data_IF_923073436998
#
_entry.id   IF_923073436998
#
_cell.length_a   1.000
_cell.length_b   1.000
_cell.length_c   1.000
_cell.angle_alpha   90.00
_cell.angle_beta   90.00
_cell.angle_gamma   90.00
#
_symmetry.space_group_name_H-M   'P 1'
#
loop_
_entity.id
_entity.type
_entity.pdbx_description
1 polymer ?
#
# COMPACT_ATOMS: atom_id res chain seq x y z
N UNK A 1 -69.72 23.42 2.46
CA UNK A 1 -68.98 23.36 3.47
C UNK A 1 -68.69 22.15 4.16
N UNK A 2 -67.62 21.94 3.44
CA UNK A 2 -66.66 20.67 3.66
C UNK A 2 -65.16 20.60 4.10
N UNK A 3 -65.04 20.21 5.31
CA UNK A 3 -63.28 21.15 5.73
C UNK A 3 -62.73 19.94 5.93
N UNK A 4 -61.40 20.16 5.33
CA UNK A 4 -60.13 19.25 4.68
C UNK A 4 -59.44 19.64 6.15
N UNK A 5 -59.15 18.49 6.95
CA UNK A 5 -58.27 18.22 7.66
C UNK A 5 -57.12 17.89 7.14
N UNK A 6 -55.93 18.71 7.09
CA UNK A 6 -54.69 18.04 6.32
C UNK A 6 -53.52 17.82 7.79
N UNK A 7 -53.69 16.02 7.97
CA UNK A 7 -52.48 15.57 8.80
C UNK A 7 -51.35 16.31 8.70
N UNK A 8 -50.63 17.09 9.41
CA UNK A 8 -49.30 17.23 9.41
C UNK A 8 -48.36 16.22 9.75
N UNK A 9 -47.83 15.43 9.34
CA UNK A 9 -46.95 14.80 9.85
C UNK A 9 -45.57 15.40 10.05
N UNK A 10 -45.57 15.47 11.25
CA UNK A 10 -44.27 15.91 11.78
C UNK A 10 -42.95 15.35 11.00
N UNK A 11 -42.41 16.62 10.29
CA UNK A 11 -40.73 15.89 10.06
C UNK A 11 -39.60 16.19 11.32
N UNK A 12 -39.89 16.83 12.35
CA UNK A 12 -38.97 16.23 13.57
C UNK A 12 -38.85 14.62 13.64
N UNK A 13 -39.71 13.75 13.31
CA UNK A 13 -39.02 11.74 13.84
C UNK A 13 -38.65 11.85 12.65
N UNK A 14 -38.16 12.26 11.43
CA UNK A 14 -37.73 11.70 10.20
C UNK A 14 -36.05 12.51 10.94
N UNK A 15 -35.72 13.41 11.10
CA UNK A 15 -34.29 13.96 11.51
C UNK A 15 -33.84 13.81 13.06
N UNK A 16 -34.54 12.66 13.74
CA UNK A 16 -34.57 12.04 15.37
C UNK A 16 -33.99 10.25 14.79
N UNK A 17 -34.45 9.66 13.75
CA UNK A 17 -34.47 8.53 13.47
C UNK A 17 -32.86 8.65 12.21
N UNK A 18 -32.76 9.50 11.57
CA UNK A 18 -31.25 10.08 10.61
C UNK A 18 -30.24 10.09 12.07
N UNK A 19 -30.41 10.84 12.60
CA UNK A 19 -29.34 10.93 13.98
C UNK A 19 -28.92 10.00 14.77
N UNK A 20 -29.53 9.01 15.24
CA UNK A 20 -29.45 7.66 15.66
C UNK A 20 -29.19 6.82 14.92
N UNK A 21 -28.65 6.69 13.55
CA UNK A 21 -28.20 6.00 12.65
C UNK A 21 -26.78 6.06 13.04
N UNK A 22 -26.36 7.44 12.94
CA UNK A 22 -24.99 8.05 13.05
C UNK A 22 -24.12 7.51 14.01
N UNK A 23 -24.16 7.33 14.99
CA UNK A 23 -22.93 6.91 16.01
C UNK A 23 -22.99 5.16 17.12
N UNK A 24 -23.93 4.78 15.92
CA UNK A 24 -23.31 3.03 15.97
C UNK A 24 -22.10 2.88 15.70
N UNK A 25 -21.14 2.73 16.57
CA UNK A 25 -19.76 2.72 16.42
C UNK A 25 -19.63 1.01 14.92
N UNK A 26 -19.33 1.50 14.45
CA UNK A 26 -19.41 0.05 13.11
C UNK A 26 -18.28 -0.94 13.87
N UNK A 27 -19.26 -2.11 14.21
CA UNK A 27 -18.20 -3.21 14.94
C UNK A 27 -17.53 -4.16 13.38
N UNK A 28 -16.53 -4.25 13.54
CA UNK A 28 -15.83 -4.74 11.95
C UNK A 28 -16.30 -6.15 12.91
N UNK A 29 -16.95 -7.48 11.53
CA UNK A 29 -17.33 -8.57 11.77
C UNK A 29 -16.04 -9.43 11.81
N UNK A 30 -15.90 -10.75 12.37
CA UNK A 30 -14.91 -11.70 13.24
C UNK A 30 -14.34 -11.76 11.79
N UNK A 31 -14.68 -12.09 10.65
CA UNK A 31 -13.99 -12.53 9.52
C UNK A 31 -12.85 -10.78 9.11
N UNK A 32 -13.67 -9.79 9.33
CA UNK A 32 -12.59 -8.64 8.91
C UNK A 32 -11.59 -8.05 10.21
N UNK A 33 -11.95 -8.67 11.37
CA UNK A 33 -11.27 -8.50 12.59
C UNK A 33 -9.70 -9.69 11.86
N UNK A 34 -10.34 -10.42 11.74
CA UNK A 34 -9.20 -11.75 11.55
C UNK A 34 -8.37 -11.32 10.14
N UNK A 35 -8.62 -10.73 8.96
CA UNK A 35 -8.06 -10.16 8.30
C UNK A 35 -7.28 -9.12 8.50
N UNK A 36 -7.74 -7.88 9.42
CA UNK A 36 -7.12 -6.98 9.91
C UNK A 36 -5.85 -8.05 10.65
N UNK A 37 -6.20 -8.34 11.51
CA UNK A 37 -4.91 -9.53 12.29
C UNK A 37 -3.73 -10.56 11.53
N UNK A 38 -4.36 -10.52 10.16
CA UNK A 38 -3.66 -10.91 8.84
C UNK A 38 -2.70 -10.18 8.63
N UNK A 39 -3.15 -9.04 8.30
CA UNK A 39 -2.60 -7.81 7.30
C UNK A 39 -1.18 -7.60 8.77
N UNK A 40 -1.65 -7.23 9.62
CA UNK A 40 -0.76 -6.63 11.23
C UNK A 40 0.06 -7.65 11.23
N UNK A 41 -0.20 -8.92 11.15
CA UNK A 41 0.81 -9.79 11.11
C UNK A 41 1.95 -10.27 10.63
N UNK A 42 1.48 -10.26 8.90
CA UNK A 42 2.06 -9.92 8.04
C UNK A 42 3.19 -8.94 7.90
N UNK A 43 2.77 -7.41 8.11
CA UNK A 43 3.52 -6.11 8.19
C UNK A 43 4.42 -6.20 9.44
N UNK A 44 3.82 -6.44 10.58
CA UNK A 44 5.03 -6.68 11.72
C UNK A 44 5.69 -7.67 11.65
N UNK A 45 5.17 -8.93 11.25
CA UNK A 45 6.37 -10.07 10.80
C UNK A 45 7.13 -10.04 9.98
N UNK A 46 8.15 -9.14 9.63
CA UNK A 46 9.12 -9.28 8.61
C UNK A 46 8.38 -9.38 7.12
N UNK A 47 7.52 -8.75 6.80
CA UNK A 47 6.79 -9.03 5.62
C UNK A 47 6.47 -10.53 4.98
N UNK A 48 5.94 -11.51 5.61
CA UNK A 48 5.67 -12.19 5.92
C UNK A 48 6.96 -13.41 4.72
N UNK A 49 8.04 -12.83 5.05
CA UNK A 49 9.16 -13.01 3.76
C UNK A 49 9.63 -14.47 3.78
N UNK A 50 9.96 -15.44 5.43
CA UNK A 50 10.31 -16.29 5.89
C UNK A 50 9.15 -17.57 5.94
N UNK A 51 9.12 -18.66 5.65
CA UNK A 51 8.59 -19.65 5.68
C UNK A 51 7.75 -19.80 7.03
N UNK A 52 8.26 -19.73 8.15
CA UNK A 52 7.27 -19.35 9.42
C UNK A 52 6.45 -18.20 9.84
N UNK A 53 6.76 -17.47 9.11
CA UNK A 53 5.47 -16.16 9.02
C UNK A 53 4.70 -16.31 7.45
N UNK A 54 4.98 -17.32 6.74
CA UNK A 54 4.08 -17.68 5.61
C UNK A 54 3.32 -18.62 6.21
N UNK A 55 3.71 -18.97 6.41
CA UNK A 55 2.44 -20.30 7.27
C UNK A 55 1.94 -20.04 8.37
N UNK A 56 2.30 -18.90 9.13
CA UNK A 56 1.07 -18.23 10.33
C UNK A 56 0.30 -17.30 9.57
N UNK A 57 0.96 -16.71 8.15
CA UNK A 57 -0.28 -15.66 7.68
C UNK A 57 -1.03 -16.45 6.53
N UNK A 58 -0.75 -18.10 6.46
CA UNK A 58 -1.70 -18.86 5.75
C UNK A 58 -2.63 -19.18 6.87
N UNK A 59 -2.15 -19.55 8.10
CA UNK A 59 -3.51 -20.31 8.70
C UNK A 59 -4.38 -18.67 9.15
N UNK A 60 -4.10 -17.47 9.39
CA UNK A 60 -4.70 -16.72 10.18
C UNK A 60 -5.90 -16.28 8.52
N UNK A 61 -5.40 -16.48 7.53
CA UNK A 61 -6.63 -16.36 6.16
C UNK A 61 -7.30 -17.16 5.98
N UNK A 62 -6.84 -18.79 6.63
CA UNK A 62 -7.65 -19.98 6.49
C UNK A 62 -8.82 -19.25 7.67
N UNK A 63 -8.85 -19.08 8.97
CA UNK A 63 -9.76 -18.66 9.73
C UNK A 63 -10.32 -17.44 9.49
N UNK A 64 -9.82 -16.80 8.45
CA UNK A 64 -10.69 -15.30 7.90
C UNK A 64 -11.49 -15.76 7.07
N UNK A 65 -11.05 -16.71 6.46
CA UNK A 65 -12.46 -17.46 5.20
C UNK A 65 -12.95 -18.57 5.52
N UNK A 66 -12.93 -19.01 6.87
CA UNK A 66 -13.94 -20.04 7.40
C UNK A 66 -14.55 -19.13 8.12
N UNK A 67 -14.32 -17.69 8.80
CA UNK A 67 -15.08 -16.87 9.53
C UNK A 67 -16.29 -16.19 8.47
N UNK A 68 -16.07 -16.01 7.47
CA UNK A 68 -16.74 -15.29 6.03
C UNK A 68 -17.50 -16.89 5.46
N UNK A 69 -17.13 -17.87 5.27
CA UNK A 69 -17.83 -18.78 4.98
C UNK A 69 -18.95 -19.05 5.77
N UNK A 70 -19.14 -18.88 6.99
CA UNK A 70 -20.57 -19.52 8.02
C UNK A 70 -21.44 -17.86 7.66
N UNK A 71 -20.89 -16.73 7.27
CA UNK A 71 -22.20 -15.74 6.59
C UNK A 71 -22.01 -16.36 5.57
N UNK A 72 -22.28 -17.04 4.90
CA UNK A 72 -22.08 -17.02 3.32
C UNK A 72 -23.39 -17.86 2.49
N UNK A 73 -24.03 -16.80 1.91
CA UNK A 73 -25.41 -17.22 1.35
C UNK A 73 -24.87 -17.80 -0.16
N UNK A 74 -25.16 -19.33 -0.21
CA UNK A 74 -24.43 -20.39 -0.97
C UNK A 74 -25.41 -19.72 -2.62
N UNK A 75 -25.33 -18.77 -3.19
CA UNK A 75 -26.60 -18.18 -3.94
C UNK A 75 -25.33 -18.05 -5.22
N UNK A 76 -24.98 -18.43 -6.37
CA UNK A 76 -24.73 -18.42 -8.14
C UNK A 76 -23.69 -17.60 -7.92
N UNK A 77 -22.32 -17.82 -8.66
CA UNK A 77 -21.38 -17.49 -9.49
C UNK A 77 -21.77 -16.05 -10.00
N UNK A 78 -21.03 -15.20 -9.65
CA UNK A 78 -20.81 -14.04 -10.23
C UNK A 78 -19.82 -13.66 -11.11
N UNK A 79 -19.93 -13.23 -12.44
CA UNK A 79 -19.11 -12.45 -13.32
C UNK A 79 -17.93 -11.44 -12.48
N UNK A 80 -18.23 -11.08 -11.21
CA UNK A 80 -17.27 -10.31 -10.59
C UNK A 80 -16.30 -10.92 -10.05
N UNK A 81 -16.46 -12.77 -10.49
CA UNK A 81 -15.28 -13.77 -10.01
C UNK A 81 -13.59 -13.47 -10.90
N UNK A 82 -13.57 -12.69 -11.99
CA UNK A 82 -12.53 -12.27 -12.51
C UNK A 82 -10.99 -12.23 -12.06
N UNK A 83 -11.15 -11.40 -11.08
CA UNK A 83 -9.62 -11.15 -10.49
C UNK A 83 -9.58 -12.54 -9.76
N UNK A 84 -10.62 -13.34 -8.97
CA UNK A 84 -10.42 -14.95 -8.46
C UNK A 84 -9.66 -16.08 -9.72
N UNK A 85 -10.59 -15.55 -10.48
CA UNK A 85 -10.51 -16.20 -11.71
C UNK A 85 -9.01 -16.47 -12.40
N UNK A 86 -8.64 -15.01 -12.43
CA UNK A 86 -7.10 -14.68 -13.07
C UNK A 86 -5.79 -15.46 -11.64
N UNK A 87 -6.33 -15.23 -10.51
CA UNK A 87 -5.00 -15.77 -9.54
C UNK A 87 -5.32 -17.00 -9.57
N UNK A 88 -6.37 -18.07 -9.77
CA UNK A 88 -6.22 -18.95 -9.94
C UNK A 88 -5.79 -19.90 -11.08
N UNK A 89 -6.17 -19.52 -12.26
CA UNK A 89 -5.20 -19.45 -13.37
C UNK A 89 -3.62 -19.49 -13.62
N UNK A 90 -3.16 -18.27 -12.84
CA UNK A 90 -2.04 -17.47 -12.86
C UNK A 90 -1.39 -19.22 -11.87
N UNK A 91 -1.85 -19.21 -10.48
CA UNK A 91 -1.34 -19.98 -9.68
C UNK A 91 -1.00 -21.33 -10.20
N UNK A 92 -1.77 -21.96 -10.82
CA UNK A 92 -2.11 -23.51 -11.78
C UNK A 92 -0.69 -23.02 -12.36
N UNK A 93 -0.91 -21.96 -14.10
CA UNK A 93 0.09 -21.82 -14.63
C UNK A 93 1.89 -21.86 -13.37
N UNK A 94 2.04 -21.64 -12.18
CA UNK A 94 3.48 -21.46 -11.69
C UNK A 94 3.25 -22.54 -11.21
N UNK A 95 2.42 -23.74 -10.85
CA UNK A 95 2.38 -25.37 -10.59
C UNK A 95 2.89 -25.80 -12.27
N UNK A 96 2.67 -25.47 -13.05
CA UNK A 96 2.52 -26.51 -14.35
C UNK A 96 3.74 -26.15 -14.66
N UNK A 97 3.95 -24.82 -14.91
CA UNK A 97 5.60 -24.53 -14.77
C UNK A 97 6.78 -25.01 -14.13
N UNK A 98 6.41 -25.04 -12.74
CA UNK A 98 7.29 -25.52 -11.91
C UNK A 98 7.29 -27.22 -12.06
N UNK A 99 6.52 -28.10 -12.37
CA UNK A 99 6.07 -29.16 -12.81
C UNK A 99 7.33 -29.79 -14.31
N UNK A 100 7.23 -28.85 -15.73
CA UNK A 100 7.78 -28.51 -16.65
C UNK A 100 9.54 -28.94 -16.47
N UNK A 101 9.73 -27.85 -14.75
CA UNK A 101 11.61 -27.52 -14.73
C UNK A 101 11.72 -28.51 -13.70
N UNK A 102 10.60 -29.55 -13.29
CA UNK A 102 11.20 -30.69 -11.89
C UNK A 102 11.38 -30.11 -11.14
N UNK A 103 10.54 -29.45 -10.43
CA UNK A 103 11.02 -28.38 -9.31
C UNK A 103 9.05 -28.01 -8.75
N UNK A 104 8.51 -28.73 -8.56
CA UNK A 104 7.10 -28.08 -8.04
C UNK A 104 7.18 -27.42 -6.61
N UNK A 105 7.82 -27.78 -5.89
CA UNK A 105 8.38 -27.54 -4.48
C UNK A 105 8.31 -25.70 -4.43
N UNK A 106 9.18 -25.43 -5.50
CA UNK A 106 9.09 -24.06 -6.10
C UNK A 106 7.84 -23.14 -6.08
N UNK A 107 6.54 -23.63 -6.76
CA UNK A 107 5.29 -23.09 -6.53
C UNK A 107 4.57 -22.97 -5.09
N UNK A 108 4.92 -23.38 -4.30
CA UNK A 108 4.31 -23.47 -2.90
C UNK A 108 4.12 -22.25 -2.85
N UNK A 109 4.83 -21.20 -2.42
CA UNK A 109 5.01 -20.15 -2.44
C UNK A 109 3.88 -18.99 -3.10
N UNK A 110 4.49 -19.26 -4.41
CA UNK A 110 3.50 -18.28 -5.52
C UNK A 110 1.94 -18.63 -5.41
N UNK A 111 2.13 -19.75 -5.57
CA UNK A 111 0.45 -20.36 -5.38
C UNK A 111 -0.64 -19.88 -4.40
N UNK A 112 0.18 -20.15 -3.11
CA UNK A 112 -0.45 -19.51 -1.51
C UNK A 112 -0.40 -18.32 -1.35
N UNK A 113 0.46 -17.61 -1.86
CA UNK A 113 0.46 -15.98 -2.23
C UNK A 113 -0.82 -15.60 -3.16
N UNK A 114 -1.12 -15.90 -4.19
CA UNK A 114 -2.23 -15.99 -5.20
C UNK A 114 -3.59 -16.50 -4.05
N UNK A 115 -3.54 -17.50 -3.90
CA UNK A 115 -4.26 -17.54 -3.09
C UNK A 115 -5.19 -16.85 -2.05
N UNK A 116 -4.34 -16.24 -1.34
CA UNK A 116 -3.99 -15.51 -0.41
C UNK A 116 -4.86 -14.51 -0.86
N UNK A 117 -4.29 -13.74 -1.48
CA UNK A 117 -4.71 -12.50 -2.73
C UNK A 117 -6.19 -12.63 -2.90
N UNK A 118 -6.83 -13.67 -4.09
CA UNK A 118 -7.79 -13.96 -3.67
C UNK A 118 -8.75 -14.31 -2.59
N UNK A 119 -8.59 -15.12 -1.46
CA UNK A 119 -9.56 -15.33 -0.35
C UNK A 119 -9.70 -13.40 0.61
N UNK A 120 -8.80 -12.73 -0.01
CA UNK A 120 -8.56 -11.42 0.61
C UNK A 120 -9.61 -11.14 -0.28
N UNK A 121 -9.58 -10.44 -1.62
CA UNK A 121 -10.58 -10.06 -2.62
C UNK A 121 -12.07 -10.71 -2.05
N UNK A 122 -12.51 -12.08 -2.12
CA UNK A 122 -13.39 -12.58 -1.54
C UNK A 122 -14.00 -11.60 -0.48
N UNK A 123 -13.14 -12.14 0.95
CA UNK A 123 -13.65 -11.40 2.20
C UNK A 123 -13.97 -9.79 1.83
N UNK A 124 -12.87 -9.06 1.10
CA UNK A 124 -13.28 -7.24 0.82
C UNK A 124 -14.50 -7.47 0.53
N UNK A 125 -15.15 -8.37 -0.35
CA UNK A 125 -16.40 -7.97 -1.55
C UNK A 125 -17.61 -8.00 -0.77
N UNK A 126 -17.77 -8.64 0.74
CA UNK A 126 -18.88 -8.78 1.76
C UNK A 126 -19.04 -7.57 2.07
N UNK A 127 -18.47 -6.66 2.47
CA UNK A 127 -18.28 -5.29 3.56
C UNK A 127 -19.20 -4.44 3.06
N UNK A 128 -19.83 -4.02 3.91
CA UNK A 128 -20.28 -2.72 3.81
C UNK A 128 -19.61 -1.77 3.64
N UNK A 129 -20.15 -0.48 2.84
CA UNK A 129 -19.21 0.66 3.03
C UNK A 129 -18.37 1.05 4.05
N UNK A 130 -19.37 1.31 5.13
CA UNK A 130 -19.09 1.39 6.44
C UNK A 130 -17.44 0.97 6.88
N UNK A 131 -17.96 -0.80 6.24
CA UNK A 131 -16.87 -1.77 6.99
C UNK A 131 -15.48 -1.57 6.38
N UNK A 132 -16.10 -0.77 4.72
CA UNK A 132 -15.15 -0.77 3.95
C UNK A 132 -13.93 0.49 4.37
N UNK A 133 -14.46 1.36 5.03
CA UNK A 133 -13.87 2.82 5.56
C UNK A 133 -12.76 2.08 6.67
N UNK A 134 -13.80 1.29 7.65
CA UNK A 134 -13.39 0.89 9.20
C UNK A 134 -12.08 0.07 8.45
N UNK A 135 -11.79 -0.72 7.56
CA UNK A 135 -10.92 -1.39 7.15
C UNK A 135 -9.76 -0.68 6.45
N UNK A 136 -9.83 0.16 5.70
CA UNK A 136 -9.26 1.18 5.01
C UNK A 136 -8.44 2.13 6.35
N UNK A 137 -9.42 2.16 7.33
CA UNK A 137 -8.59 2.92 8.07
C UNK A 137 -7.67 2.38 9.15
N UNK A 138 -7.75 0.91 9.88
CA UNK A 138 -7.20 0.07 10.17
C UNK A 138 -5.60 -0.39 9.30
N UNK A 139 -5.80 -0.62 8.23
CA UNK A 139 -4.79 -0.69 6.96
C UNK A 139 -3.60 0.57 7.43
N UNK A 140 -4.18 1.95 7.22
CA UNK A 140 -3.72 2.97 7.29
C UNK A 140 -2.84 2.83 9.20
N UNK A 141 -3.49 2.45 9.67
CA UNK A 141 -3.04 2.87 11.14
C UNK A 141 -2.20 1.61 11.56
N UNK A 142 -1.82 0.28 10.51
CA UNK A 142 -0.67 -0.91 10.37
C UNK A 142 0.10 -0.20 9.55
N UNK A 143 -0.03 0.33 8.71
CA UNK A 143 0.91 0.95 8.06
C UNK A 143 1.72 2.14 8.84
N UNK A 144 1.02 2.72 9.37
CA UNK A 144 1.64 4.27 10.24
C UNK A 144 2.69 3.70 11.05
N UNK A 145 1.88 2.73 11.75
CA UNK A 145 2.87 1.57 13.15
C UNK A 145 4.26 1.00 12.60
N UNK A 146 3.92 0.42 11.13
CA UNK A 146 4.87 0.50 10.88
C UNK A 146 5.67 1.10 10.23
N UNK A 147 5.56 2.46 9.71
CA UNK A 147 6.34 3.42 9.73
C UNK A 147 6.87 4.21 10.72
N UNK A 148 6.22 4.00 12.15
CA UNK A 148 7.26 4.51 13.54
C UNK A 148 8.24 3.42 13.86
N UNK A 149 8.32 2.48 13.64
CA UNK A 149 9.34 1.31 13.99
C UNK A 149 10.29 2.02 12.95
N UNK A 150 10.26 1.97 11.19
CA UNK A 150 11.33 2.60 10.30
C UNK A 150 12.31 3.89 11.24
N UNK A 151 11.22 4.65 11.28
CA UNK A 151 11.40 6.15 12.48
C UNK A 151 12.75 5.66 13.48
N UNK A 152 11.84 4.75 14.40
CA UNK A 152 12.45 4.55 15.98
C UNK A 152 13.92 3.56 15.16
N UNK A 153 13.81 2.98 14.34
CA UNK A 153 15.11 2.02 13.81
C UNK A 153 16.30 2.99 13.24
N UNK A 154 16.09 4.48 12.60
CA UNK A 154 17.19 4.75 12.77
C UNK A 154 17.34 6.05 13.63
N UNK A 155 16.29 6.83 14.44
CA UNK A 155 16.79 7.21 15.33
C UNK A 155 17.76 6.60 16.66
N UNK A 156 17.94 5.52 17.08
CA UNK A 156 18.41 4.76 17.81
C UNK A 156 19.09 3.44 17.14
N UNK A 157 19.09 3.50 16.11
CA UNK A 157 20.00 2.72 15.13
C UNK A 157 19.65 1.50 15.72
N UNK A 158 18.62 0.87 15.59
CA UNK A 158 17.93 -0.37 16.54
C UNK A 158 18.00 -1.23 15.20
N UNK A 159 18.69 -2.15 14.80
CA UNK A 159 18.11 -3.47 13.85
C UNK A 159 17.50 -4.80 14.78
N UNK A 160 16.80 -5.11 13.25
CA UNK A 160 16.65 -4.92 12.59
C UNK A 160 15.65 -3.91 11.38
N UNK A 161 15.50 -3.15 12.48
CA UNK A 161 14.37 -1.82 12.17
C UNK A 161 14.96 -0.66 11.03
N UNK A 162 16.11 -0.44 11.28
CA UNK A 162 16.72 0.30 10.42
C UNK A 162 18.62 -0.90 9.95
N UNK A 163 19.14 -0.21 9.01
CA UNK A 163 19.87 -1.13 8.46
C UNK A 163 20.76 -0.22 7.81
N UNK A 164 22.40 -0.35 8.23
CA UNK A 164 23.17 0.51 7.24
C UNK A 164 23.21 0.20 5.83
N UNK A 165 23.04 0.74 4.88
CA UNK A 165 23.61 0.71 3.51
C UNK A 165 24.36 2.03 2.56
N UNK A 166 25.80 1.86 2.42
CA UNK A 166 26.50 2.86 1.76
C UNK A 166 26.95 3.89 2.64
N UNK A 167 26.66 3.65 3.73
CA UNK A 167 27.25 4.83 4.52
C UNK A 167 26.24 5.27 5.30
N UNK A 168 24.97 5.26 5.14
CA UNK A 168 23.96 5.72 5.67
C UNK A 168 22.77 4.80 6.69
N UNK A 169 22.18 4.65 7.44
CA UNK A 169 21.26 4.38 8.19
C UNK A 169 20.06 4.49 7.34
N UNK A 170 19.64 3.67 7.01
CA UNK A 170 17.62 3.63 6.23
C UNK A 170 16.81 2.76 7.00
N UNK A 171 15.66 3.45 7.27
CA UNK A 171 14.17 3.20 7.82
C UNK A 171 13.99 1.93 6.79
N UNK A 172 14.18 0.27 7.65
CA UNK A 172 13.93 -0.55 6.83
C UNK A 172 12.69 -1.20 7.56
N UNK A 173 11.94 -0.61 8.35
CA UNK A 173 11.03 -1.07 9.13
C UNK A 173 10.52 -2.81 9.62
N UNK A 174 9.77 -2.77 10.14
CA UNK A 174 9.86 -4.74 10.38
C UNK A 174 9.85 -5.63 8.99
N UNK A 175 9.94 -4.67 8.06
CA UNK A 175 10.13 -5.61 6.80
C UNK A 175 11.97 -5.73 6.49
N UNK A 176 12.77 -5.50 7.37
CA UNK A 176 14.02 -5.63 7.18
C UNK A 176 14.73 -5.42 5.96
N UNK A 177 14.06 -4.70 5.09
CA UNK A 177 14.28 -4.08 3.53
C UNK A 177 13.52 -2.78 3.34
N UNK A 178 14.38 -1.71 3.01
CA UNK A 178 14.02 0.01 2.75
C UNK A 178 12.93 -0.23 1.62
N UNK A 179 13.49 -0.52 0.41
CA UNK A 179 12.78 -0.66 -0.71
C UNK A 179 11.23 -1.22 -0.33
N UNK A 180 11.23 -2.42 -0.19
CA UNK A 180 10.06 -2.91 0.60
C UNK A 180 8.93 -2.48 1.56
N UNK A 181 9.57 -1.66 2.69
CA UNK A 181 8.86 -0.85 3.27
C UNK A 181 8.33 0.40 2.81
N UNK A 182 9.08 0.80 1.68
CA UNK A 182 8.77 2.32 0.94
C UNK A 182 7.65 1.53 -0.18
N UNK A 183 7.58 0.33 -0.57
CA UNK A 183 6.66 -0.73 -1.16
C UNK A 183 5.18 -0.42 -0.33
N UNK A 184 5.05 -1.00 0.33
CA UNK A 184 4.03 -0.52 1.72
C UNK A 184 3.38 0.68 2.13
N UNK A 185 4.68 1.72 2.27
CA UNK A 185 3.97 3.01 3.05
C UNK A 185 3.31 3.43 2.20
N UNK A 186 4.22 3.58 0.92
CA UNK A 186 3.82 4.79 -0.17
C UNK A 186 2.54 4.73 -0.47
N UNK A 187 1.95 3.03 -1.26
CA UNK A 187 -0.22 3.09 -0.97
C UNK A 187 -0.87 3.60 0.02
N UNK A 188 -0.11 3.04 1.22
CA UNK A 188 -0.89 3.57 2.45
C UNK A 188 -0.78 4.62 2.57
N UNK A 189 0.08 5.88 2.47
CA UNK A 189 0.07 7.39 2.20
C UNK A 189 -0.76 7.44 1.70
N UNK A 190 -0.70 7.27 0.38
CA UNK A 190 -1.71 7.54 -0.60
C UNK A 190 -3.33 7.40 -0.30
N UNK A 191 -3.47 6.35 0.35
CA UNK A 191 -4.53 6.32 0.79
C UNK A 191 -5.46 7.16 1.54
N UNK A 192 -4.32 7.28 2.91
CA UNK A 192 -4.41 8.30 3.80
C UNK A 192 -4.49 9.72 3.61
N UNK A 193 -3.95 10.03 2.66
CA UNK A 193 -3.75 11.72 1.97
C UNK A 193 -5.22 11.81 1.45
N UNK A 194 -5.89 10.89 0.31
CA UNK A 194 -6.87 11.05 -0.38
C UNK A 194 -8.16 11.11 0.93
N UNK A 195 -8.27 10.27 2.03
CA UNK A 195 -8.83 9.92 2.73
C UNK A 195 -8.88 11.81 3.47
N UNK A 196 -8.32 12.06 3.60
CA UNK A 196 -7.80 13.86 4.09
C UNK A 196 -8.68 14.47 3.52
N UNK A 197 -8.65 14.67 2.03
CA UNK A 197 -9.08 15.47 1.44
C UNK A 197 -10.73 15.22 1.68
N UNK A 198 -11.40 14.35 1.91
CA UNK A 198 -12.80 13.81 2.09
C UNK A 198 -12.82 14.05 3.53
N UNK A 199 -11.77 14.12 4.43
CA UNK A 199 -12.14 14.11 6.26
C UNK A 199 -10.65 15.40 6.66
N UNK A 200 -10.99 16.99 6.11
CA UNK A 200 -9.41 17.72 6.60
C UNK A 200 -9.20 17.80 8.08
N UNK A 201 -10.28 17.61 8.73
CA UNK A 201 -10.83 18.35 10.07
C UNK A 201 -10.15 16.41 11.14
N UNK A 202 -9.81 15.49 10.16
CA UNK A 202 -9.65 13.74 11.02
C UNK A 202 -8.27 13.93 11.39
N UNK A 203 -7.72 14.70 12.74
CA UNK A 203 -6.73 14.16 13.57
C UNK A 203 -6.02 13.40 13.33
N UNK A 204 -6.89 11.45 13.63
CA UNK A 204 -5.68 10.52 13.15
C UNK A 204 -5.49 10.16 11.51
N UNK A 205 -6.01 11.01 10.91
CA UNK A 205 -5.29 11.10 9.15
C UNK A 205 -4.06 11.74 9.34
N UNK A 206 -4.58 13.13 9.79
CA UNK A 206 -2.90 13.78 9.68
C UNK A 206 -1.93 12.96 10.39
N UNK A 207 -2.34 12.35 11.49
CA UNK A 207 -0.82 11.74 12.46
C UNK A 207 -0.49 10.68 11.51
N UNK A 208 -1.34 9.81 11.07
CA UNK A 208 -1.19 8.47 9.94
C UNK A 208 -0.61 8.62 8.95
N UNK A 209 -1.05 10.20 8.37
CA UNK A 209 -0.45 10.69 6.86
C UNK A 209 0.79 11.18 6.79
N UNK A 210 1.10 11.53 8.64
CA UNK A 210 2.78 12.67 8.48
C UNK A 210 3.58 11.18 9.32
N UNK A 211 2.85 10.45 9.53
CA UNK A 211 3.57 9.17 10.09
C UNK A 211 4.51 8.27 9.00
N UNK A 212 3.09 8.04 8.19
CA UNK A 212 3.76 7.25 6.45
C UNK A 212 4.77 7.92 5.83
N UNK A 213 4.59 9.55 5.55
CA UNK A 213 5.76 10.25 4.96
C UNK A 213 7.17 10.20 5.07
N UNK A 214 7.02 10.56 6.67
CA UNK A 214 8.13 9.92 7.32
C UNK A 214 8.84 8.93 7.32
N UNK A 215 8.03 7.96 7.49
CA UNK A 215 8.41 6.04 7.49
C UNK A 215 8.84 6.58 6.06
N UNK A 216 8.37 6.71 4.61
CA UNK A 216 9.00 6.88 3.26
C UNK A 216 10.08 7.76 2.80
N UNK A 217 10.51 8.98 3.75
CA UNK A 217 11.26 9.48 3.77
C UNK A 217 12.79 8.59 4.25
N UNK A 218 12.42 8.23 5.16
CA UNK A 218 13.36 7.52 6.45
C UNK A 218 14.05 6.18 5.19
N UNK A 219 13.47 5.78 5.07
CA UNK A 219 13.66 4.75 3.70
C UNK A 219 14.46 4.69 3.02
N UNK A 220 15.13 6.18 2.18
CA UNK A 220 15.49 6.97 1.64
C UNK A 220 15.45 5.65 -0.38
N UNK A 221 14.02 5.44 0.11
CA UNK A 221 13.97 4.40 -1.31
C UNK A 221 13.64 5.61 -2.89
N UNK A 222 14.41 5.75 -3.74
CA UNK A 222 14.46 6.23 -4.60
C UNK A 222 13.63 5.80 -5.57
N UNK A 223 13.16 4.55 -5.67
CA UNK A 223 11.43 3.76 -6.59
C UNK A 223 10.44 3.79 -5.23
N UNK A 224 10.61 4.29 -4.17
CA UNK A 224 9.59 4.82 -3.15
C UNK A 224 9.22 6.55 -3.53
N UNK A 225 10.67 6.72 -3.62
CA UNK A 225 9.80 8.61 -4.12
C UNK A 225 9.29 8.64 -5.60
N UNK A 226 9.83 7.75 -6.44
CA UNK A 226 9.44 7.97 -7.79
C UNK A 226 7.81 7.69 -7.32
N UNK A 227 7.72 6.31 -6.85
CA UNK A 227 6.13 6.10 -6.89
C UNK A 227 5.08 6.59 -5.75
N UNK A 228 5.65 7.54 -5.19
CA UNK A 228 4.70 8.38 -4.03
C UNK A 228 4.88 9.63 -5.16
N UNK A 229 5.70 10.15 -5.71
CA UNK A 229 6.09 11.47 -6.63
C UNK A 229 4.41 11.01 -7.87
N UNK A 230 4.69 10.25 -8.31
CA UNK A 230 3.55 9.57 -9.32
C UNK A 230 2.20 9.14 -8.77
N UNK A 231 2.61 8.72 -7.72
CA UNK A 231 1.39 8.70 -6.75
C UNK A 231 0.05 9.87 -6.56
N UNK A 232 1.38 10.87 -6.34
CA UNK A 232 0.46 12.15 -5.64
C UNK A 232 0.22 13.01 -6.99
N UNK A 233 0.56 12.80 -8.23
CA UNK A 233 0.13 13.56 -9.40
C UNK A 233 -1.23 12.69 -9.92
N UNK A 234 -1.52 10.98 -9.99
CA UNK A 234 -2.88 10.60 -10.00
C UNK A 234 -3.40 10.65 -9.15
N UNK A 235 -3.37 11.51 -7.82
CA UNK A 235 -4.20 11.95 -6.46
C UNK A 235 -4.70 13.44 -7.69
N UNK A 236 -3.55 14.40 -7.65
CA UNK A 236 -4.29 15.43 -8.06
C UNK A 236 -4.51 15.59 -9.45
N UNK A 237 -4.79 14.23 -10.44
CA UNK A 237 -5.57 14.14 -11.45
C UNK A 237 -7.09 14.30 -11.04
N UNK A 238 -7.09 13.48 -10.28
CA UNK A 238 -8.43 12.61 -9.76
C UNK A 238 -9.30 13.53 -8.61
N UNK A 239 -8.77 14.30 -7.86
CA UNK A 239 -9.15 14.84 -6.71
C UNK A 239 -9.18 16.38 -6.79
N UNK A 240 -8.30 16.90 -7.69
CA UNK A 240 -7.92 18.75 -8.22
C UNK A 240 -6.45 18.99 -7.46
N UNK A 241 -6.18 19.89 -7.58
CA UNK A 241 -4.86 19.94 -7.14
C UNK A 241 -4.52 20.86 -5.53
N UNK A 242 -5.52 21.73 -6.09
CA UNK A 242 -5.44 22.40 -4.58
C UNK A 242 -6.37 22.10 -3.95
N UNK A 243 -7.35 21.02 -3.83
CA UNK A 243 -7.65 20.14 -2.81
C UNK A 243 -6.80 19.52 -1.90
N UNK A 244 -5.98 18.77 -2.88
CA UNK A 244 -5.07 17.68 -3.06
C UNK A 244 -4.08 18.39 -2.15
N UNK A 245 -3.27 19.83 -2.14
CA UNK A 245 -2.21 20.56 -1.70
C UNK A 245 -2.75 21.25 -0.49
N UNK A 246 -4.31 21.73 -0.51
CA UNK A 246 -4.48 21.79 1.34
C UNK A 246 -4.39 20.35 2.25
N UNK A 247 -5.22 19.72 1.37
CA UNK A 247 -4.76 18.09 2.52
C UNK A 247 -3.00 17.80 2.78
N UNK A 248 -2.75 17.62 1.89
CA UNK A 248 -1.07 17.29 2.35
C UNK A 248 -0.27 18.05 2.92
N UNK A 249 -0.43 19.42 2.58
CA UNK A 249 0.63 20.42 3.11
C UNK A 249 0.70 20.35 4.46
N UNK A 250 -0.13 20.10 5.66
CA UNK A 250 -0.19 19.82 6.75
C UNK A 250 1.03 18.13 7.10
N UNK A 251 0.67 18.03 6.45
CA UNK A 251 1.41 16.49 6.69
C UNK A 251 3.01 16.34 6.20
N UNK A 252 3.00 16.77 5.06
CA UNK A 252 4.70 16.96 4.38
C UNK A 252 5.18 18.13 5.25
N UNK A 253 4.69 18.88 5.69
CA UNK A 253 5.40 19.88 6.56
C UNK A 253 5.67 19.28 7.86
N UNK A 254 4.99 18.79 8.59
CA UNK A 254 5.19 17.76 9.97
C UNK A 254 6.12 17.01 9.58
N UNK A 255 6.13 16.21 8.48
CA UNK A 255 7.13 15.16 7.99
C UNK A 255 8.69 15.55 7.63
N UNK A 256 8.71 16.86 6.85
CA UNK A 256 9.59 17.09 6.50
C UNK A 256 10.37 17.93 7.89
N UNK A 257 9.40 18.55 8.73
CA UNK A 257 10.30 18.61 9.86
C UNK A 257 11.31 17.61 10.94
N UNK A 258 10.53 16.51 10.83
CA UNK A 258 10.79 15.25 11.34
C UNK A 258 12.32 14.64 10.64
N UNK A 259 11.62 14.62 9.28
CA UNK A 259 12.85 13.65 8.55
C UNK A 259 14.50 14.77 8.48
N UNK A 260 14.41 15.88 8.83
CA UNK A 260 15.29 16.95 9.13
C UNK A 260 16.07 17.13 10.49
N UNK A 261 15.28 16.64 11.26
CA UNK A 261 15.65 16.32 12.77
C UNK A 261 16.46 14.89 12.82
N UNK A 262 15.58 13.93 11.83
CA UNK A 262 16.22 12.60 11.93
C UNK A 262 17.85 12.53 10.77
N UNK A 263 17.93 12.87 10.00
CA UNK A 263 18.76 13.73 8.78
C UNK A 263 20.55 13.55 9.64
N UNK A 264 20.63 13.93 10.77
CA UNK A 264 21.56 13.28 11.84
C UNK A 264 22.64 12.67 12.17
N UNK A 265 21.27 11.83 12.55
CA UNK A 265 21.43 10.29 12.97
C UNK A 265 21.20 9.66 11.95
N UNK A 266 21.36 9.50 10.42
CA UNK A 266 21.12 8.64 9.48
C UNK A 266 23.06 8.61 9.12
N UNK A 267 23.83 9.06 9.25
CA UNK A 267 25.26 8.99 8.56
C UNK A 267 25.95 7.69 9.67
N UNK A 268 26.82 6.80 8.97
CA UNK A 268 27.04 5.68 9.95
C UNK A 268 28.04 5.87 11.07
N UNK A 269 28.93 7.18 9.95
CA UNK A 269 30.45 7.21 10.94
C UNK A 269 29.98 8.55 12.02
N UNK A 270 28.81 8.52 12.60
CA UNK A 270 28.84 9.70 13.50
C UNK A 270 28.00 8.96 14.31
N UNK A 271 27.82 9.33 15.67
CA UNK A 271 26.86 8.54 16.70
C UNK A 271 25.13 9.10 16.38
N UNK A 272 24.39 8.55 16.35
CA UNK A 272 22.88 9.30 16.19
C UNK A 272 22.71 10.46 17.45
N UNK A 273 21.76 11.21 16.57
CA UNK A 273 21.21 12.48 17.55
C UNK A 273 19.92 12.36 17.62
N UNK A 274 19.46 11.74 18.78
CA UNK A 274 18.33 10.90 18.95
C UNK A 274 17.46 12.31 19.84
N UNK A 275 18.07 12.97 20.38
CA UNK A 275 16.98 14.00 21.25
C UNK A 275 16.43 15.20 20.35
N UNK A 276 17.30 15.37 19.24
CA UNK A 276 17.11 16.25 18.27
C UNK A 276 15.72 15.42 17.47
N UNK A 277 16.46 14.34 16.88
CA UNK A 277 15.32 13.49 16.27
C UNK A 277 13.85 13.45 16.73
N UNK A 278 13.49 13.19 17.96
CA UNK A 278 12.50 12.87 18.96
C UNK A 278 12.15 14.23 19.13
N UNK A 279 12.64 15.55 19.20
CA UNK A 279 12.15 16.77 19.25
C UNK A 279 11.58 17.38 18.16
N UNK A 280 12.14 16.94 17.27
CA UNK A 280 11.70 16.98 15.67
C UNK A 280 10.49 16.63 15.53
N UNK A 281 10.68 15.31 15.45
CA UNK A 281 9.51 14.41 15.06
C UNK A 281 8.10 15.04 16.45
N UNK A 282 8.45 15.72 17.96
CA UNK A 282 6.82 16.43 18.96
C UNK A 282 6.93 17.36 17.90
N UNK A 283 7.58 18.34 17.43
CA UNK A 283 7.16 19.81 16.97
C UNK A 283 6.86 19.33 15.21
N UNK A 284 6.81 18.15 14.21
CA UNK A 284 6.39 17.61 13.24
C UNK A 284 5.33 17.52 13.64
N UNK A 285 4.88 16.50 14.20
CA UNK A 285 3.47 16.48 14.62
C UNK A 285 2.63 17.70 15.36
N UNK A 286 3.05 18.34 16.18
CA UNK A 286 2.17 19.35 16.84
C UNK A 286 2.26 20.59 15.74
N UNK A 287 2.90 20.88 14.78
CA UNK A 287 2.71 21.63 13.53
C UNK A 287 1.68 21.05 12.57
N UNK A 288 1.52 19.60 12.01
CA UNK A 288 1.11 18.71 11.36
C UNK A 288 -0.77 19.60 11.68
N UNK A 289 -0.85 18.95 13.09
CA UNK A 289 -2.02 19.07 14.33
C UNK A 289 -2.85 20.53 14.12
N UNK A 290 -1.80 21.36 14.33
CA UNK A 290 -1.94 22.81 14.41
C UNK A 290 -2.36 23.56 13.64
N UNK A 291 -1.99 23.21 12.51
CA UNK A 291 -2.44 23.61 10.81
C UNK A 291 -3.69 23.23 10.33
N UNK A 292 -4.22 21.61 11.15
CA UNK A 292 -6.03 21.82 10.80
C UNK A 292 -6.49 22.29 11.74
N UNK A 293 -6.05 22.72 12.65
CA UNK A 293 -7.04 23.37 14.11
C UNK A 293 -7.35 25.04 13.75
N UNK A 294 -6.00 25.32 13.32
CA UNK A 294 -6.00 26.91 13.59
C UNK A 294 -5.88 27.75 11.96
N UNK A 295 -6.11 26.52 10.92
CA UNK A 295 -6.37 27.34 9.43
C UNK A 295 -5.24 28.27 9.15
N UNK A 296 -5.69 29.17 7.59
CA UNK A 296 -5.34 29.37 7.03
C UNK A 296 -4.08 30.53 6.73
N UNK A 297 -4.43 31.28 8.33
CA UNK A 297 -3.27 32.00 9.07
C UNK A 297 -1.90 31.26 9.52
N UNK A 298 -2.41 30.87 10.59
CA UNK A 298 -0.90 29.70 11.25
C UNK A 298 -0.33 28.93 10.50
N UNK A 299 -0.98 28.33 9.21
CA UNK A 299 0.03 27.94 7.94
C UNK A 299 1.15 28.68 7.97
N UNK A 300 0.45 30.00 7.14
CA UNK A 300 1.62 31.03 6.86
C UNK A 300 2.78 31.34 7.57
N UNK A 301 2.58 31.77 9.17
CA UNK A 301 3.06 32.03 10.28
C UNK A 301 4.05 30.89 10.61
N UNK A 302 3.58 29.27 10.21
CA UNK A 302 4.25 28.37 10.51
C UNK A 302 5.42 27.65 9.70
N UNK A 303 4.56 28.14 7.83
CA UNK A 303 5.61 27.92 7.04
C UNK A 303 6.87 28.89 6.87
N UNK A 304 6.74 29.93 7.50
CA UNK A 304 7.87 31.27 7.32
C UNK A 304 8.77 30.87 8.48
N UNK A 305 7.98 30.70 9.72
CA UNK A 305 9.01 30.02 10.75
C UNK A 305 9.93 28.39 10.60
N UNK A 306 9.36 27.54 9.52
CA UNK A 306 9.79 26.77 9.33
C UNK A 306 11.22 26.78 8.39
N UNK A 307 10.69 27.80 7.27
CA UNK A 307 11.58 28.36 6.31
C UNK A 307 12.93 28.73 6.85
N UNK A 308 12.51 30.14 7.95
CA UNK A 308 13.82 30.27 8.78
C UNK A 308 14.69 29.37 9.58
N UNK A 309 14.06 28.43 10.17
CA UNK A 309 14.50 26.90 10.55
C UNK A 309 15.55 26.52 10.27
N UNK A 310 14.85 26.01 8.76
CA UNK A 310 15.07 25.63 7.72
C UNK A 310 16.85 25.79 6.77
N UNK A 311 16.15 27.08 6.55
CA UNK A 311 17.36 28.18 6.13
C UNK A 311 18.67 27.87 7.33
N UNK A 312 18.33 27.74 8.37
CA UNK A 312 19.77 27.58 9.29
C UNK A 312 19.93 26.65 9.62
N UNK A 313 19.30 25.54 9.64
CA UNK A 313 19.76 24.22 9.90
C UNK A 313 20.22 23.10 8.70
N UNK A 314 19.56 23.64 7.65
CA UNK A 314 19.84 22.60 6.34
C UNK A 314 21.40 23.20 5.95
N UNK A 315 21.94 24.31 5.99
CA UNK A 315 23.39 24.56 5.80
C UNK A 315 24.42 23.92 7.15
N UNK A 316 23.83 23.89 7.64
CA UNK A 316 24.72 23.51 8.98
C UNK A 316 24.62 21.85 9.09
N UNK A 317 23.57 20.97 8.79
CA UNK A 317 23.36 19.83 8.23
C UNK A 317 24.13 19.01 6.82
N UNK A 318 24.21 19.91 6.00
CA UNK A 318 24.84 19.71 4.41
C UNK A 318 26.49 20.30 4.07
N UNK A 319 26.84 21.01 5.69
CA UNK A 319 27.98 21.35 5.45
C UNK A 319 28.99 20.01 6.77
N UNK A 320 27.94 18.96 7.68
CA UNK A 320 28.59 18.13 8.04
C UNK A 320 27.95 16.65 7.05
N UNK A 321 27.59 16.91 6.12
CA UNK A 321 27.32 15.58 5.30
C UNK A 321 28.39 15.30 4.33
N UNK A 322 28.96 13.85 4.56
CA UNK A 322 29.77 14.02 3.40
C UNK A 322 29.23 13.28 1.82
N UNK A 323 29.58 14.89 0.84
CA UNK A 323 28.33 15.02 -0.14
C UNK A 323 29.25 14.09 -0.96
N UNK A 324 30.07 12.94 -1.18
CA UNK A 324 30.18 11.84 -1.79
C UNK A 324 28.79 10.94 -1.82
N UNK A 325 28.59 10.42 -0.03
CA UNK A 325 27.36 9.94 0.31
C UNK A 325 26.45 10.22 -0.53
N UNK A 326 25.78 10.91 -0.32
CA UNK A 326 24.76 11.46 -0.77
C UNK A 326 24.39 11.77 -2.28
N UNK A 327 25.59 12.14 -3.01
CA UNK A 327 25.65 12.37 -4.54
C UNK A 327 25.57 11.03 -5.30
N UNK A 328 26.33 10.05 -4.87
CA UNK A 328 26.52 8.65 -5.41
C UNK A 328 24.88 7.96 -5.33
N UNK A 329 24.09 8.57 -4.69
CA UNK A 329 22.26 8.02 -4.72
C UNK A 329 21.47 9.03 -5.66
N UNK A 330 21.88 9.94 -6.56
CA UNK A 330 21.48 10.44 -7.22
C UNK A 330 20.63 9.53 -8.83
N UNK A 331 22.02 8.80 -8.94
CA UNK A 331 20.98 7.81 -10.17
C UNK A 331 20.78 6.56 -9.67
N UNK A 332 19.31 6.38 -10.49
CA UNK A 332 18.19 5.85 -10.45
C UNK A 332 18.44 4.26 -10.94
N UNK A 333 19.22 4.01 -11.40
CA UNK A 333 19.82 2.86 -12.12
C UNK A 333 21.47 2.91 -11.76
N UNK A 334 21.70 1.26 -11.25
CA UNK A 334 23.19 0.59 -10.54
C UNK A 334 23.49 -0.31 -11.81
N UNK A 335 24.86 -0.05 -12.17
CA UNK A 335 25.45 -1.18 -12.91
C UNK A 335 25.19 -2.64 -12.84
N UNK A 336 24.82 -3.03 -11.45
CA UNK A 336 24.46 -3.96 -11.16
C UNK A 336 22.81 -4.62 -11.20
N UNK A 337 21.59 -3.66 -11.47
CA UNK A 337 20.59 -4.01 -11.58
C UNK A 337 20.28 -3.62 -13.12
N UNK A 338 21.29 -2.99 -14.08
CA UNK A 338 21.23 -3.43 -15.45
C UNK A 338 21.96 -4.92 -15.87
N UNK A 339 22.75 -5.96 -15.06
CA UNK A 339 23.04 -7.00 -15.18
C UNK A 339 22.38 -7.73 -14.77
N UNK A 340 21.54 -7.58 -13.78
CA UNK A 340 20.39 -8.44 -13.52
C UNK A 340 19.52 -8.94 -14.14
N UNK A 341 19.21 -7.53 -14.67
CA UNK A 341 18.26 -7.51 -16.26
C UNK A 341 17.97 -7.90 -17.40
N UNK A 342 20.17 -7.74 -17.48
CA UNK A 342 20.49 -8.99 -18.92
C UNK A 342 20.37 -10.64 -18.77
N UNK A 343 20.86 -10.70 -17.08
CA UNK A 343 21.09 -12.10 -16.92
C UNK A 343 19.57 -12.48 -16.79
N UNK A 344 18.29 -11.86 -16.38
CA UNK A 344 17.36 -12.38 -16.64
C UNK A 344 16.24 -13.03 -17.84
N UNK A 345 16.84 -11.65 -18.70
CA UNK A 345 16.12 -12.01 -20.26
C UNK A 345 16.90 -13.37 -20.83
N UNK A 346 18.30 -13.21 -20.18
CA UNK A 346 19.19 -14.49 -21.17
C UNK A 346 18.63 -15.78 -20.35
N UNK A 347 18.04 -15.97 -19.38
CA UNK A 347 16.99 -16.83 -18.82
C UNK A 347 15.97 -16.93 -18.73
N UNK A 348 15.35 -15.97 -19.51
CA UNK A 348 13.91 -16.16 -20.37
C UNK A 348 14.30 -16.82 -22.02
N UNK A 349 15.48 -16.19 -22.42
CA UNK A 349 15.39 -16.67 -24.28
C UNK A 349 15.67 -18.36 -23.55
N UNK A 350 16.04 -19.20 -22.73
CA UNK A 350 16.66 -20.27 -23.00
C UNK A 350 15.18 -21.07 -22.67
N UNK A 351 14.10 -20.54 -22.09
CA UNK A 351 12.48 -20.85 -21.93
C UNK A 351 11.66 -20.01 -21.94
N UNK A 352 11.36 -19.27 -22.91
CA UNK A 352 10.76 -18.57 -23.46
C UNK A 352 8.81 -18.24 -23.13
N UNK A 353 8.59 -19.73 -23.03
CA UNK A 353 6.95 -20.37 -22.64
C UNK A 353 7.02 -20.28 -21.51
N UNK A 354 7.51 -21.02 -20.67
CA UNK A 354 7.26 -21.90 -18.94
C UNK A 354 7.94 -21.17 -18.10
N UNK A 355 9.60 -20.20 -18.91
CA UNK A 355 10.33 -19.53 -17.92
C UNK A 355 11.36 -21.13 -17.10
N UNK A 356 11.96 -21.19 -15.73
CA UNK A 356 12.62 -21.36 -14.99
C UNK A 356 11.92 -22.19 -14.27
N UNK A 357 10.88 -21.94 -13.95
CA UNK A 357 10.14 -22.41 -12.68
C UNK A 357 10.00 -20.96 -11.35
N UNK A 358 9.08 -21.33 -10.57
CA UNK A 358 8.91 -20.27 -9.67
C UNK A 358 10.03 -20.46 -8.45
N UNK A 359 10.92 -19.52 -8.18
CA UNK A 359 11.69 -19.63 -7.19
C UNK A 359 13.17 -19.84 -7.52
N UNK A 360 13.48 -20.24 -8.86
CA UNK A 360 14.21 -20.50 -9.39
C UNK A 360 15.17 -19.90 -10.44
N UNK A 361 14.87 -18.41 -10.36
CA UNK A 361 15.23 -17.48 -11.11
C UNK A 361 17.04 -16.85 -10.29
N UNK A 362 17.97 -18.21 -10.00
CA UNK A 362 19.04 -17.72 -9.90
C UNK A 362 19.93 -17.05 -10.82
N UNK A 363 20.39 -15.98 -10.99
CA UNK A 363 21.02 -15.15 -11.78
C UNK A 363 22.54 -14.79 -11.30
N UNK A 364 23.53 -14.64 -11.93
CA UNK A 364 24.94 -15.08 -11.78
C UNK A 364 25.71 -14.05 -12.66
N UNK A 365 26.59 -13.04 -12.58
CA UNK A 365 27.35 -12.35 -13.59
C UNK A 365 28.89 -12.08 -13.19
N UNK A 366 29.65 -11.83 -13.60
CA UNK A 366 31.17 -11.41 -13.58
C UNK A 366 31.09 -9.93 -13.39
N UNK A 367 31.70 -9.56 -12.29
CA UNK A 367 31.35 -8.30 -11.97
C UNK A 367 33.00 -7.46 -12.30
N UNK A 368 33.47 -6.25 -12.38
CA UNK A 368 34.25 -5.52 -12.81
C UNK A 368 35.50 -6.07 -11.95
N UNK A 369 35.62 -6.68 -10.67
CA UNK A 369 36.41 -6.97 -9.87
C UNK A 369 37.01 -8.60 -10.57
N UNK A 370 36.45 -9.11 -11.27
CA UNK A 370 36.37 -10.65 -11.31
C UNK A 370 35.69 -11.47 -10.57
N UNK A 371 35.04 -11.36 -9.59
CA UNK A 371 33.96 -11.83 -9.20
C UNK A 371 32.39 -12.71 -9.28
N UNK A 372 32.20 -13.63 -9.17
CA UNK A 372 30.85 -13.92 -9.75
C UNK A 372 29.51 -13.88 -8.53
N UNK A 373 29.41 -12.70 -8.92
CA UNK A 373 27.96 -12.17 -8.02
C UNK A 373 26.66 -12.75 -8.95
N UNK A 374 26.47 -13.61 -7.28
CA UNK A 374 24.89 -14.39 -7.46
C UNK A 374 23.95 -13.72 -6.91
N UNK A 375 22.70 -13.72 -7.49
CA UNK A 375 21.79 -13.07 -6.52
C UNK A 375 20.58 -13.85 -7.34
N UNK A 376 18.99 -13.77 -6.33
CA UNK A 376 18.27 -14.45 -6.43
C UNK A 376 17.01 -13.25 -7.17
N UNK A 377 16.80 -12.42 -6.84
CA UNK A 377 15.65 -11.57 -7.53
C UNK A 377 16.44 -10.15 -8.46
N UNK A 378 15.29 -10.01 -9.29
CA UNK A 378 16.23 -9.26 -10.13
C UNK A 378 16.00 -7.62 -10.29
N UNK A 379 15.38 -7.37 -8.77
CA UNK A 379 15.19 -5.43 -9.00
C UNK A 379 13.63 -5.28 -9.81
N UNK A 380 13.18 -5.95 -10.81
CA UNK A 380 12.00 -5.54 -11.12
C UNK A 380 10.81 -6.67 -11.20
N UNK A 381 10.05 -6.82 -10.59
CA UNK A 381 9.06 -8.12 -10.70
C UNK A 381 8.54 -8.69 -11.78
N UNK A 382 8.14 -7.63 -13.13
CA UNK A 382 8.03 -8.15 -14.45
C UNK A 382 9.05 -8.73 -15.10
N UNK A 383 10.28 -8.45 -14.96
CA UNK A 383 11.27 -9.20 -15.41
C UNK A 383 11.61 -10.13 -14.80
N UNK A 384 11.63 -10.35 -13.24
CA UNK A 384 11.27 -11.87 -12.15
C UNK A 384 10.51 -13.06 -13.06
N UNK A 385 8.90 -12.38 -13.15
CA UNK A 385 8.08 -13.17 -13.33
C UNK A 385 8.23 -14.16 -15.16
N UNK A 386 8.99 -12.81 -15.84
CA UNK A 386 9.55 -13.34 -17.47
C UNK A 386 10.37 -14.28 -16.77
N UNK A 387 11.45 -14.29 -16.48
CA UNK A 387 12.63 -15.34 -16.21
C UNK A 387 11.99 -16.43 -15.59
N UNK A 388 10.98 -16.51 -14.68
CA UNK A 388 10.74 -17.79 -13.85
C UNK A 388 9.61 -18.48 -14.14
N UNK A 389 8.47 -17.39 -15.06
CA UNK A 389 7.22 -18.14 -15.77
C UNK A 389 7.00 -18.22 -17.22
N UNK A 390 8.04 -17.48 -17.79
CA UNK A 390 7.96 -16.77 -19.11
C UNK A 390 6.91 -15.87 -20.07
N UNK A 391 6.79 -16.08 -21.04
CA UNK A 391 5.88 -14.94 -22.00
C UNK A 391 4.45 -15.21 -20.94
N UNK A 392 4.08 -16.45 -21.25
CA UNK A 392 2.66 -16.89 -20.58
C UNK A 392 2.25 -16.57 -19.64
N UNK A 393 3.17 -16.34 -18.33
CA UNK A 393 3.08 -16.27 -16.72
C UNK A 393 3.19 -14.46 -16.80
N UNK A 394 4.13 -13.89 -17.62
CA UNK A 394 4.04 -12.50 -17.75
C UNK A 394 2.54 -12.09 -18.45
N UNK A 395 1.99 -12.72 -19.60
CA UNK A 395 0.55 -12.78 -20.25
C UNK A 395 -0.43 -12.76 -19.02
N UNK A 396 -0.55 -14.03 -18.42
CA UNK A 396 -1.43 -14.20 -17.40
C UNK A 396 -1.19 -12.99 -15.62
N UNK A 397 0.43 -12.52 -15.36
CA UNK A 397 0.05 -11.46 -14.97
C UNK A 397 -0.70 -10.14 -15.12
N UNK A 398 -0.06 -9.74 -16.36
CA UNK A 398 -0.76 -8.56 -17.04
C UNK A 398 -2.30 -8.44 -17.43
N UNK A 399 -2.62 -9.89 -17.50
CA UNK A 399 -4.38 -10.11 -17.49
C UNK A 399 -4.94 -9.85 -15.97
N UNK A 400 -4.32 -10.60 -14.94
CA UNK A 400 -4.60 -10.20 -13.64
C UNK A 400 -4.72 -8.79 -13.12
N UNK A 401 -3.71 -7.96 -13.63
CA UNK A 401 -3.75 -6.21 -13.74
C UNK A 401 -4.89 -6.00 -13.91
N UNK A 402 -5.10 -6.23 -15.08
CA UNK A 402 -6.02 -5.58 -15.86
C UNK A 402 -7.31 -5.97 -15.40
N UNK A 403 -7.59 -6.94 -15.08
CA UNK A 403 -8.87 -7.33 -14.54
C UNK A 403 -8.97 -7.07 -13.03
N UNK A 404 -7.90 -7.00 -12.19
CA UNK A 404 -8.38 -6.02 -10.72
C UNK A 404 -8.44 -4.71 -11.28
N UNK A 405 -7.71 -3.75 -11.97
CA UNK A 405 -7.90 -2.50 -12.24
C UNK A 405 -8.90 -2.40 -13.31
N UNK A 406 -9.77 -2.89 -13.83
CA UNK A 406 -11.18 -2.98 -14.13
C UNK A 406 -12.04 -3.05 -13.10
N UNK A 407 -12.11 -3.74 -12.16
CA UNK A 407 -12.94 -4.23 -10.71
C UNK A 407 -12.40 -2.84 -10.17
N UNK A 408 -11.47 -2.30 -10.03
CA UNK A 408 -11.10 -1.05 -8.76
C UNK A 408 -11.95 -0.05 -10.13
N UNK A 409 -11.61 -0.02 -11.34
CA UNK A 409 -12.56 1.38 -12.35
C UNK A 409 -14.06 1.44 -11.80
N UNK A 410 -14.72 0.19 -12.33
CA UNK A 410 -16.29 0.12 -11.97
C UNK A 410 -16.82 0.22 -10.98
N UNK A 411 -15.97 -0.25 -9.58
CA UNK A 411 -15.96 0.41 -8.16
C UNK A 411 -15.78 1.72 -7.98
N UNK A 412 -16.03 2.14 -8.94
CA UNK A 412 -16.03 4.20 -8.45
C UNK A 412 -16.97 4.65 -7.81
N UNK A 413 -18.10 4.54 -8.09
CA UNK A 413 -19.69 4.80 -7.90
C UNK A 413 -19.83 3.82 -6.37
N UNK A 414 -19.27 3.18 -5.79
CA UNK A 414 -19.67 2.07 -5.42
C UNK A 414 -18.97 2.04 -3.80
N UNK A 415 -17.98 2.94 -3.95
CA UNK A 415 -17.22 3.01 -2.43
C UNK A 415 -17.52 4.34 -1.64
N UNK A 416 -18.11 4.33 -0.21
CA UNK A 416 -18.49 5.27 0.00
C UNK A 416 -17.56 6.59 0.08
N UNK A 417 -17.33 6.74 -0.53
CA UNK A 417 -16.57 8.42 -0.81
C UNK A 417 -15.16 7.81 -1.95
N UNK A 418 -15.38 8.77 -3.12
CA UNK A 418 -14.75 9.38 -4.00
C UNK A 418 -13.05 9.14 -3.56
N UNK A 419 -13.44 9.95 -2.65
CA UNK A 419 -11.55 10.18 -2.06
C UNK A 419 -10.77 9.00 -1.97
N UNK A 420 -11.81 8.02 -1.03
CA UNK A 420 -11.16 6.67 -0.46
C UNK A 420 -10.55 5.81 -1.97
N UNK A 421 -11.42 5.93 -3.28
CA UNK A 421 -11.45 5.46 -4.02
C UNK A 421 -10.10 6.09 -5.09
N UNK A 422 -10.34 7.11 -5.18
CA UNK A 422 -8.63 7.84 -5.73
C UNK A 422 -7.54 7.31 -4.98
N UNK A 423 -7.52 7.00 -4.15
CA UNK A 423 -6.24 6.68 -2.75
C UNK A 423 -5.89 5.34 -3.60
N UNK A 424 -6.84 4.69 -3.30
CA UNK A 424 -7.11 2.87 -4.21
C UNK A 424 -6.00 3.17 -5.40
N UNK A 425 -6.64 3.81 -6.08
CA UNK A 425 -6.00 4.11 -7.59
C UNK A 425 -4.77 4.41 -7.51
N UNK A 426 -4.51 5.74 -6.65
CA UNK A 426 -3.24 6.58 -6.71
C UNK A 426 -2.46 5.08 -5.97
N UNK A 427 -2.48 4.44 -5.12
CA UNK A 427 -1.74 3.36 -4.38
C UNK A 427 -1.40 2.55 -5.15
N UNK A 428 -2.32 1.31 -5.96
CA UNK A 428 -2.51 0.68 -6.60
C UNK A 428 -1.35 0.81 -7.92
N UNK A 429 -1.21 2.08 -8.56
CA UNK A 429 -0.91 2.52 -9.49
C UNK A 429 0.53 2.95 -9.09
N UNK A 430 1.06 3.37 -8.11
CA UNK A 430 2.28 3.31 -7.34
C UNK A 430 2.95 2.10 -7.26
N UNK A 431 2.13 1.28 -6.88
CA UNK A 431 2.96 0.13 -6.44
C UNK A 431 3.35 -0.37 -7.43
N UNK A 432 2.91 -0.33 -8.48
CA UNK A 432 2.99 -1.19 -10.10
C UNK A 432 4.15 -0.47 -10.57
N UNK A 433 3.89 0.86 -10.42
CA UNK A 433 5.27 1.23 -10.96
C UNK A 433 6.32 0.92 -10.28
N UNK A 434 6.48 1.16 -8.72
CA UNK A 434 7.51 0.67 -7.95
C UNK A 434 7.99 -0.72 -8.15
N UNK A 435 7.23 -1.91 -8.65
CA UNK A 435 7.81 -3.13 -9.00
C UNK A 435 7.94 -3.38 -10.51
N UNK A 436 8.19 -2.43 -10.85
CA UNK A 436 8.95 -2.57 -12.37
C UNK A 436 10.63 -1.54 -11.82
N UNK A 437 10.66 -2.09 -10.13
CA UNK A 437 12.04 -0.96 -9.90
C UNK A 437 12.48 -1.85 -8.60
N UNK A 438 11.91 -2.79 -8.01
CA UNK A 438 12.35 -3.95 -6.99
C UNK A 438 11.65 -4.73 -7.10
N UNK A 439 12.08 -5.85 -6.31
CA UNK A 439 10.80 -7.11 -5.95
C UNK A 439 10.47 -7.23 -4.73
N UNK A 440 9.22 -6.84 -4.90
CA UNK A 440 8.58 -6.21 -3.71
C UNK A 440 7.24 -7.47 -3.42
N UNK A 441 6.88 -8.70 -4.20
CA UNK A 441 5.78 -9.48 -4.31
C UNK A 441 6.48 -10.53 -3.47
N UNK A 442 7.74 -10.36 -3.80
CA UNK A 442 8.33 -11.75 -2.95
C UNK A 442 8.54 -11.20 -1.08
N UNK A 443 7.23 -10.49 -0.65
CA UNK A 443 7.10 -9.98 0.75
C UNK A 443 5.56 -10.31 0.72
N UNK A 444 4.86 -10.71 1.33
CA UNK A 444 3.37 -11.32 0.72
C UNK A 444 2.64 -10.32 1.55
N UNK A 445 3.23 -9.36 2.52
CA UNK A 445 2.49 -8.78 3.22
C UNK A 445 1.88 -7.56 1.90
N UNK A 446 2.60 -7.35 0.80
CA UNK A 446 2.74 -6.28 0.01
C UNK A 446 1.58 -6.67 -1.32
N UNK A 447 1.88 -7.50 -1.76
CA UNK A 447 0.13 -8.37 -2.45
C UNK A 447 -1.08 -8.26 -1.65
N UNK A 448 -0.49 -9.02 -0.65
CA UNK A 448 -2.53 -8.77 0.38
C UNK A 448 -2.39 -7.44 0.66
N UNK A 449 -1.41 -6.46 1.00
CA UNK A 449 -2.12 -4.73 1.15
C UNK A 449 -3.10 -4.50 -0.55
N UNK A 450 -2.18 -4.77 -1.28
CA UNK A 450 -2.97 -4.68 -2.83
C UNK A 450 -4.06 -4.93 -2.93
N UNK A 451 -4.63 -6.45 -2.55
CA UNK A 451 -5.46 -7.07 -2.36
C UNK A 451 -6.98 -6.55 -1.63
N UNK A 452 -6.43 -5.97 -0.25
CA UNK A 452 -7.18 -5.29 0.72
C UNK A 452 -7.84 -3.68 -0.20
N UNK A 453 -6.77 -3.03 -0.55
CA UNK A 453 -6.72 -1.78 -1.33
C UNK A 453 -8.08 -2.11 -2.95
N UNK A 454 -7.73 -3.07 -3.46
CA UNK A 454 -8.48 -3.40 -4.56
C UNK A 454 -9.80 -3.74 -4.14
N UNK A 455 -10.19 -4.84 -2.83
CA UNK A 455 -10.92 -5.34 -2.08
C UNK A 455 -12.24 -3.90 -1.51
N UNK A 456 -11.08 -3.02 -1.26
CA UNK A 456 -12.26 -1.94 -0.91
C UNK A 456 -13.37 -0.96 -1.93
N UNK A 457 -13.02 -1.36 -3.23
CA UNK A 457 -13.49 -0.94 -4.13
C UNK A 457 -14.45 -1.80 -4.67
N UNK A 458 -13.99 -3.28 -4.43
CA UNK A 458 -15.05 -4.13 -5.44
C UNK A 458 -16.78 -4.50 -4.88
N UNK A 459 -17.52 -4.42 -6.48
CA UNK A 459 -18.69 -4.30 -5.87
C UNK A 459 -19.41 -5.43 -5.09
N UNK A 460 -20.29 -5.13 -4.24
CA UNK A 460 -21.09 -6.02 -3.33
C UNK A 460 -21.76 -6.64 -3.67
N UNK A 461 -22.21 -7.77 -3.68
CA UNK A 461 -22.91 -8.85 -4.34
C UNK A 461 -24.52 -8.60 -4.14
N UNK A 462 -25.05 -7.79 -3.31
CA UNK A 462 -25.93 -7.83 -3.37
C UNK A 462 -26.94 -6.18 -4.17
N UNK A 463 -26.03 -5.29 -4.54
CA UNK A 463 -26.62 -4.25 -5.17
C UNK A 463 -26.94 -4.35 -6.87
N UNK A 464 -26.23 -5.80 -7.13
CA UNK A 464 -27.08 -6.44 -8.21
C UNK A 464 -28.31 -6.52 -8.49
N UNK A 465 -28.88 -7.08 -7.11
CA UNK A 465 -29.78 -7.56 -7.29
C UNK A 465 -31.22 -6.98 -7.39
N UNK A 466 -30.89 -5.66 -6.38
CA UNK A 466 -31.72 -4.60 -6.97
C UNK A 466 -31.50 -3.44 -7.64
N UNK A 467 -30.18 -3.57 -8.64
CA UNK A 467 -30.35 -3.07 -9.94
C UNK A 467 -30.97 -3.42 -11.11
N UNK A 468 -30.81 -5.09 -11.41
CA UNK A 468 -31.64 -6.41 -12.04
C UNK A 468 -32.62 -6.16 -11.75
N UNK A 469 -33.50 -6.25 -10.48
CA UNK A 469 -34.84 -6.09 -10.17
C UNK A 469 -35.37 -4.68 -10.57
N UNK A 470 -34.76 -4.15 -10.28
CA UNK A 470 -35.51 -2.40 -10.64
C UNK A 470 -34.96 -2.45 -12.17
N UNK A 471 -34.04 -2.83 -12.65
CA UNK A 471 -34.46 -3.07 -14.16
C UNK A 471 -35.41 -3.97 -14.94
N UNK A 472 -35.93 -4.88 -14.06
CA UNK A 472 -36.97 -5.54 -14.66
C UNK A 472 -37.99 -5.27 -14.22
N UNK A 473 -38.40 -4.16 -13.20
CA UNK A 473 -39.30 -3.28 -12.73
C UNK A 473 -39.96 -3.05 -13.92
N UNK A 474 -39.03 -1.88 -14.21
CA UNK A 474 -38.97 -0.69 -15.10
C UNK A 474 -39.71 -1.21 -16.76
N UNK A 475 -38.29 -2.43 -17.24
CA UNK A 475 -38.99 -3.10 -18.42
C UNK A 475 -40.35 -3.87 -18.32
N UNK A 476 -41.16 -4.28 -17.05
CA UNK A 476 -42.43 -4.26 -16.98
C UNK A 476 -43.58 -3.12 -17.11
N UNK A 477 -43.08 -2.16 -16.79
CA UNK A 477 -43.81 -0.83 -16.50
C UNK A 477 -44.38 -0.06 -18.35
N UNK A 478 -42.79 -0.70 -18.94
CA UNK A 478 -42.79 -0.03 -20.34
C UNK A 478 -43.74 -0.81 -21.14
N UNK A 479 -43.93 -2.47 -20.93
CA UNK A 479 -44.96 -3.02 -21.91
C UNK A 479 -46.31 -3.04 -21.27
#
# INVERSE_FOLDING_TARGET
MTSYIGSAVSTDNQHELVSSQSDAATTLPLHLLILVAALAAAILGQGAYYSAGQQTLAVILALAVIAALRTWPWTRCDAALGPVVACAVLAGWAVLSAALAGRVVGARATAAMLIGVAAVLMICRRSTPAQRDALAGAAVAVGALAAATGWIGVAWRHTPWALPDQGLWRAATTFSYANAAAGLLVPLALLALAQRVARPRSQPLVLAGCLLLIGVGATLSRGGAVALTIGLAVLAWLLGPVRLIRAVGPCTLGAAIALLGLAPSMPAGRPPQTGLAVGALVVGLLVAVGLTILGRRAVIVAAVGIAVIAAVLVPRVLAGAPSAEFGSRISVVSSDRIQAARAAFRLAERRPLTGAGPGQATLYWVGPDGRTLTIQYVHNEYLQVLAELGTIGLALLLALLAVMARMVWRGRDLVGTPATWAGVVAGLFALAVHSGLDFLWHLPAIPLTAAVLAGLTAPPLEERRESAQQSLASQKEDR
#
